data_IF_953592208058
#
_entry.id   IF_953592208058
#
_cell.length_a   1.000
_cell.length_b   1.000
_cell.length_c   1.000
_cell.angle_alpha   90.00
_cell.angle_beta   90.00
_cell.angle_gamma   90.00
#
_symmetry.space_group_name_H-M   'P 1'
#
loop_
_entity.id
_entity.type
_entity.pdbx_description
1 polymer ?
#
# COMPACT_ATOMS: atom_id res chain seq x y z
N UNK A 1 13.63 5.20 8.25
CA UNK A 1 12.84 4.18 7.78
C UNK A 1 11.96 4.47 6.89
N UNK A 2 11.19 3.71 5.71
CA UNK A 2 9.85 3.82 4.81
C UNK A 2 8.79 3.26 5.51
N UNK A 3 7.65 4.47 5.38
CA UNK A 3 6.29 4.19 5.68
C UNK A 3 5.76 3.92 4.50
N UNK A 4 4.64 3.04 4.52
CA UNK A 4 4.13 3.00 3.44
C UNK A 4 2.50 3.18 3.74
N UNK A 5 2.08 4.32 3.13
CA UNK A 5 0.89 4.64 3.88
C UNK A 5 -0.68 4.72 3.11
N UNK A 6 -1.83 3.69 3.19
CA UNK A 6 -2.98 4.09 2.07
C UNK A 6 -3.73 5.25 1.70
N UNK A 7 -3.47 5.24 0.17
CA UNK A 7 -3.91 6.83 -0.83
C UNK A 7 -5.30 6.34 -1.29
N UNK A 8 -6.40 6.53 -0.47
CA UNK A 8 -7.31 6.28 -1.64
C UNK A 8 -8.69 7.18 -0.52
N UNK A 9 -9.85 7.27 -1.27
CA UNK A 9 -10.94 7.92 -1.32
C UNK A 9 -11.80 6.81 -0.13
N UNK A 10 -11.84 5.75 -0.74
CA UNK A 10 -12.34 4.39 0.33
C UNK A 10 -11.93 3.46 -0.33
N UNK A 11 -12.14 1.95 0.41
CA UNK A 11 -11.96 0.64 -0.53
C UNK A 11 -13.16 0.00 0.62
N UNK A 12 -13.44 -0.94 0.10
CA UNK A 12 -14.42 -2.45 0.75
C UNK A 12 -13.45 -4.17 0.32
N UNK A 13 -14.34 -4.56 1.40
CA UNK A 13 -13.95 -6.04 0.49
C UNK A 13 -15.34 -6.09 -0.21
N UNK A 14 -15.30 -7.25 -1.16
CA UNK A 14 -16.40 -8.30 -1.39
C UNK A 14 -16.93 -9.35 -1.13
N UNK A 15 -17.33 -9.52 -1.66
CA UNK A 15 -18.34 -10.73 -1.20
C UNK A 15 -17.20 -12.37 -1.68
N UNK A 16 -16.92 -12.03 -2.80
CA UNK A 16 -15.60 -12.64 -3.74
C UNK A 16 -14.52 -12.69 -2.62
N UNK A 17 -14.24 -11.75 -1.67
CA UNK A 17 -12.94 -11.55 -0.93
C UNK A 17 -12.29 -11.21 -1.30
N UNK A 18 -12.05 -10.28 -2.28
CA UNK A 18 -11.18 -9.34 -3.40
C UNK A 18 -11.23 -7.89 -2.33
N UNK A 19 -10.54 -6.75 -3.05
CA UNK A 19 -10.43 -5.65 -2.01
C UNK A 19 -10.64 -4.50 -3.42
N UNK A 20 -12.24 -3.88 -3.21
CA UNK A 20 -11.96 -3.09 -4.24
C UNK A 20 -11.84 -1.66 -3.31
N UNK A 21 -11.06 -0.79 -4.64
CA UNK A 21 -10.22 0.34 -4.11
C UNK A 21 -11.36 1.69 -5.17
N UNK A 22 -11.47 2.63 -4.25
CA UNK A 22 -11.91 4.20 -5.19
C UNK A 22 -11.07 4.76 -5.04
N UNK A 23 -9.99 4.95 -6.09
CA UNK A 23 -8.63 5.98 -5.69
C UNK A 23 -9.55 7.60 -5.59
N UNK A 24 -8.44 8.34 -4.70
CA UNK A 24 -8.55 10.11 -4.84
C UNK A 24 -9.18 10.75 -5.93
N UNK A 25 -8.87 10.13 -6.86
CA UNK A 25 -9.44 10.32 -8.72
C UNK A 25 -10.58 9.96 -9.25
N UNK A 26 -11.33 8.79 -7.81
CA UNK A 26 -12.78 8.70 -8.34
C UNK A 26 -12.85 7.29 -9.02
N UNK A 27 -10.98 6.64 -9.48
CA UNK A 27 -11.42 5.98 -10.57
C UNK A 27 -11.57 4.85 -9.25
N UNK A 28 -12.32 3.10 -9.93
CA UNK A 28 -12.48 2.23 -9.58
C UNK A 28 -11.14 1.15 -9.50
N UNK A 29 -10.30 0.62 -8.50
CA UNK A 29 -9.45 -0.35 -9.11
C UNK A 29 -10.03 -1.79 -8.21
N UNK A 30 -10.46 -3.09 -8.73
CA UNK A 30 -10.17 -4.42 -8.11
C UNK A 30 -9.42 -4.62 -7.86
N UNK A 31 -8.60 -5.35 -7.03
CA UNK A 31 -7.04 -5.53 -5.96
C UNK A 31 -7.36 -7.75 -6.67
N UNK A 32 -6.22 -8.09 -6.85
CA UNK A 32 -6.69 -9.61 -6.96
C UNK A 32 -6.35 -10.50 -5.77
N UNK A 33 -6.13 -11.39 -5.38
CA UNK A 33 -5.99 -11.95 -4.20
C UNK A 33 -4.20 -11.60 -3.52
N UNK A 34 -3.78 -11.58 -4.57
CA UNK A 34 -2.02 -10.95 -3.95
C UNK A 34 -2.31 -9.73 -3.15
N UNK A 35 -2.88 -8.64 -4.48
CA UNK A 35 -2.64 -7.36 -3.83
C UNK A 35 -3.61 -6.86 -2.98
N UNK A 36 -5.19 -8.11 -2.42
CA UNK A 36 -6.10 -7.74 -1.47
C UNK A 36 -5.27 -7.98 0.13
N UNK A 37 -4.42 -9.20 -0.13
CA UNK A 37 -3.77 -9.70 1.18
C UNK A 37 -2.33 -8.96 1.59
N UNK A 38 -1.67 -8.63 0.82
CA UNK A 38 -1.01 -6.99 0.82
C UNK A 38 -1.94 -5.76 1.75
N UNK A 39 -3.03 -5.39 0.65
CA UNK A 39 -3.75 -4.24 1.55
C UNK A 39 -3.97 -4.08 2.30
N UNK A 40 -4.67 -5.61 2.68
CA UNK A 40 -4.99 -5.51 4.01
C UNK A 40 -3.78 -5.94 5.26
N UNK A 41 -2.28 -5.73 5.15
CA UNK A 41 -1.31 -6.63 5.73
C UNK A 41 -0.90 -5.08 6.06
N UNK A 42 -1.31 -4.16 5.09
CA UNK A 42 -0.94 -2.53 5.17
C UNK A 42 -1.33 -1.91 6.76
N UNK A 43 -3.18 -2.21 6.57
CA UNK A 43 -4.18 -1.36 7.77
C UNK A 43 -3.54 -0.36 7.95
N UNK A 44 -4.16 0.75 6.78
CA UNK A 44 -3.87 2.09 6.99
C UNK A 44 -2.34 2.48 6.47
N UNK A 45 -1.45 2.19 7.75
CA UNK A 45 0.18 2.60 7.45
C UNK A 45 0.77 1.59 8.48
N UNK A 46 1.92 0.88 7.33
CA UNK A 46 2.99 0.05 7.77
C UNK A 46 4.62 0.81 7.39
N UNK A 47 5.58 0.35 8.18
CA UNK A 47 6.36 0.39 8.03
C UNK A 47 7.19 -1.22 7.07
N UNK A 48 7.80 -0.61 5.78
CA UNK A 48 8.42 -1.46 5.02
C UNK A 48 9.03 -2.85 5.71
N UNK A 49 9.94 -2.83 6.40
CA UNK A 49 10.44 -3.77 7.27
C UNK A 49 9.19 -4.68 7.92
N UNK A 50 8.37 -4.08 8.32
CA UNK A 50 7.78 -5.17 9.19
C UNK A 50 6.87 -5.89 7.84
N UNK A 51 5.86 -5.20 7.18
CA UNK A 51 5.17 -5.56 6.09
C UNK A 51 5.69 -6.56 4.59
N UNK A 52 7.42 -6.57 5.08
CA UNK A 52 8.13 -7.52 4.31
C UNK A 52 8.02 -8.44 5.43
N UNK A 53 8.09 -8.33 6.31
CA UNK A 53 7.56 -9.83 7.38
C UNK A 53 6.28 -10.34 7.35
N UNK A 54 5.52 -9.50 7.52
CA UNK A 54 3.57 -10.01 7.58
C UNK A 54 3.48 -10.66 6.04
N UNK A 55 4.42 -10.74 5.06
CA UNK A 55 4.03 -10.62 3.85
C UNK A 55 4.63 -11.84 3.25
N UNK A 56 6.06 -12.43 4.26
CA UNK A 56 6.67 -13.12 3.03
C UNK A 56 6.43 -14.53 3.05
N UNK A 57 5.45 -15.30 3.41
CA UNK A 57 4.72 -16.44 3.23
C UNK A 57 3.68 -16.39 1.70
N UNK A 58 3.11 -15.09 1.80
CA UNK A 58 2.82 -14.65 0.23
C UNK A 58 3.87 -14.28 -1.06
N UNK A 59 4.69 -13.89 -0.85
CA UNK A 59 5.30 -12.86 -1.66
C UNK A 59 7.20 -12.75 -1.42
N UNK A 60 7.71 -13.21 -2.05
CA UNK A 60 8.94 -12.74 -2.20
C UNK A 60 9.38 -11.62 -2.01
N UNK A 61 10.30 -10.69 -1.32
CA UNK A 61 10.68 -9.57 -1.03
C UNK A 61 10.70 -8.54 -2.57
N UNK A 62 11.27 -8.59 -3.66
CA UNK A 62 11.41 -8.33 -4.50
C UNK A 62 9.96 -8.41 -5.43
N UNK A 63 9.28 -9.26 -5.26
CA UNK A 63 8.10 -9.27 -6.40
C UNK A 63 7.44 -7.89 -5.15
N UNK A 64 7.06 -8.20 -3.54
CA UNK A 64 6.68 -7.21 -2.96
C UNK A 64 6.84 -5.49 -3.50
N UNK A 65 8.57 -5.26 -3.75
CA UNK A 65 8.85 -4.32 -4.09
C UNK A 65 8.31 -3.69 -5.47
N UNK A 66 8.19 -4.46 -6.08
CA UNK A 66 7.50 -4.31 -7.57
C UNK A 66 5.77 -3.62 -7.29
N UNK A 67 5.07 -4.93 -6.45
CA UNK A 67 3.61 -4.39 -6.02
C UNK A 67 3.75 -3.37 -5.57
N UNK A 68 4.16 -2.56 -4.76
CA UNK A 68 4.30 -1.62 -3.87
C UNK A 68 4.54 -0.24 -4.95
N UNK A 69 5.68 -0.56 -5.72
CA UNK A 69 5.51 0.27 -6.75
C UNK A 69 4.31 0.54 -7.69
N UNK A 70 3.84 -0.19 -8.28
CA UNK A 70 2.95 -0.10 -9.11
C UNK A 70 1.63 0.79 -8.35
N UNK A 71 1.22 0.00 -7.16
CA UNK A 71 0.38 1.07 -6.39
C UNK A 71 0.40 2.03 -6.07
N UNK A 72 1.98 2.56 -5.85
CA UNK A 72 2.02 4.21 -5.65
C UNK A 72 1.86 4.83 -7.41
N UNK A 73 2.43 4.28 -8.08
CA UNK A 73 2.00 4.64 -9.67
C UNK A 73 0.90 5.02 -9.79
N UNK A 74 -0.41 3.85 -9.38
CA UNK A 74 -1.29 4.32 -9.69
C UNK A 74 -2.30 4.79 -8.31
N UNK A 75 -1.37 5.83 -7.83
CA UNK A 75 -1.71 6.74 -6.53
C UNK A 75 -2.75 6.15 -5.63
N UNK A 76 -2.48 4.68 -4.89
CA UNK A 76 -3.25 4.07 -4.28
C UNK A 76 -2.41 3.90 -2.55
N UNK A 77 -1.07 4.36 -3.43
CA UNK A 77 -0.08 4.13 -1.65
C UNK A 77 1.24 5.27 -1.54
N UNK A 78 1.13 6.07 -0.72
CA UNK A 78 2.17 6.59 -0.13
C UNK A 78 3.57 6.44 0.17
N UNK A 79 4.69 6.06 -0.45
CA UNK A 79 5.96 5.93 -0.07
C UNK A 79 6.67 6.86 0.58
N UNK A 80 6.98 7.06 2.25
CA UNK A 80 7.64 7.98 2.46
C UNK A 80 9.16 7.51 3.31
N UNK A 81 9.75 8.54 2.97
CA UNK A 81 11.10 8.48 4.16
C UNK A 81 10.74 9.27 5.13
N UNK A 82 10.87 8.86 6.37
CA UNK A 82 10.99 9.26 7.91
C UNK A 82 11.80 10.38 8.02
N UNK A 83 13.23 10.47 7.17
CA UNK A 83 14.10 11.68 7.42
C UNK A 83 13.95 12.95 6.36
N UNK A 84 12.68 12.67 5.89
CA UNK A 84 12.16 13.67 5.01
C UNK A 84 10.86 15.12 5.38
N UNK A 85 10.41 14.43 6.62
CA UNK A 85 9.18 14.73 6.95
C UNK A 85 9.82 15.98 8.13
N UNK A 86 11.41 15.85 8.75
CA UNK A 86 11.68 17.13 9.39
C UNK A 86 12.48 18.23 8.56
N UNK A 87 12.54 18.29 7.23
CA UNK A 87 13.07 19.27 5.95
C UNK A 87 11.78 19.90 5.86
N UNK A 88 10.56 19.27 5.71
CA UNK A 88 9.46 20.51 5.42
C UNK A 88 8.69 21.17 6.41
N UNK A 89 8.78 21.06 7.42
CA UNK A 89 8.19 21.66 8.81
C UNK A 89 9.15 23.01 9.07
N UNK A 90 10.01 22.90 8.63
CA UNK A 90 11.00 24.26 8.91
C UNK A 90 11.93 24.75 7.92
N UNK A 91 11.36 24.23 6.50
CA UNK A 91 12.25 24.59 5.01
C UNK A 91 11.61 26.30 4.77
#
# INVERSE_FOLDING_TARGET
>A
MKIITIECASWYEREDGLIQVITIRGKTVILNKTYSKIWLAIDDEICIEELIQKVADIVPKDRLVHILSELEEQGMVGIKNESDEFNTLFG
#
